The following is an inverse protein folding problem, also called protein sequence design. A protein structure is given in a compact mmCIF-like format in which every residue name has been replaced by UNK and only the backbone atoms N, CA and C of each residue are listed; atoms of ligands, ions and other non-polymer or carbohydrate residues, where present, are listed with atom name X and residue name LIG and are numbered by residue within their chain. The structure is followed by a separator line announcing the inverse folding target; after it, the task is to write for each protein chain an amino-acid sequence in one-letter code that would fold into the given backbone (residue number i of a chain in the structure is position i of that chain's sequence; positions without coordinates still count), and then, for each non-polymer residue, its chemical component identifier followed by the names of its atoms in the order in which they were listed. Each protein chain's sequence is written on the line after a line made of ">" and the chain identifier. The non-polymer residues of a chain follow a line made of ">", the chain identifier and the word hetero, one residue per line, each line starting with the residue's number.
data_IF_756609378775
#
_entry.id   IF_756609378775
#
_cell.length_a   1.000
_cell.length_b   1.000
_cell.length_c   1.000
_cell.angle_alpha   90.00
_cell.angle_beta   90.00
_cell.angle_gamma   90.00
#
_symmetry.space_group_name_H-M   'P 1'
#
loop_
_entity.id
_entity.type
_entity.pdbx_description
1 polymer ?
#
# COMPACT_ATOMS: atom_id res chain seq x y z
N UNK A 1 7.44 24.64 19.14
CA UNK A 1 6.42 24.10 18.27
C UNK A 1 6.70 24.51 16.85
N UNK A 2 6.77 23.59 16.19
CA UNK A 2 7.03 23.80 14.60
C UNK A 2 6.21 22.87 13.73
N UNK A 3 4.72 23.13 13.50
CA UNK A 3 4.25 22.02 12.67
C UNK A 3 4.81 22.62 10.95
N UNK A 4 5.24 20.85 10.88
CA UNK A 4 5.76 20.99 9.39
C UNK A 4 4.43 19.91 8.59
N UNK A 5 3.62 20.84 7.96
CA UNK A 5 2.79 20.59 6.33
C UNK A 5 3.60 19.92 5.80
N UNK A 6 3.54 18.95 5.12
CA UNK A 6 4.32 18.26 3.77
C UNK A 6 2.88 17.93 3.45
N UNK A 7 2.45 19.12 2.46
CA UNK A 7 1.11 18.83 1.54
C UNK A 7 1.97 19.02 -0.02
N UNK A 8 1.51 18.13 -0.86
CA UNK A 8 1.42 17.42 -2.18
C UNK A 8 0.21 18.79 -3.12
N UNK A 9 0.28 19.22 -4.25
CA UNK A 9 -0.38 20.09 -5.06
C UNK A 9 -1.96 20.18 -4.56
N UNK A 10 -2.10 19.10 -3.68
CA UNK A 10 -3.87 19.29 -3.14
C UNK A 10 -3.65 19.32 -1.63
N UNK A 11 -3.01 18.88 -0.82
CA UNK A 11 -2.29 19.16 0.34
C UNK A 11 -3.00 18.11 1.40
N UNK A 12 -3.19 16.77 0.84
CA UNK A 12 -3.73 15.67 1.70
C UNK A 12 -3.16 15.23 2.55
N UNK A 13 -2.87 15.03 3.96
CA UNK A 13 -1.91 14.36 4.90
C UNK A 13 -2.80 13.21 4.85
N UNK A 14 -2.03 12.02 4.72
CA UNK A 14 -2.49 10.61 5.48
C UNK A 14 -3.30 10.22 6.79
N UNK A 15 -4.22 10.66 7.64
CA UNK A 15 -4.23 9.82 8.58
C UNK A 15 -5.42 8.15 8.19
N UNK A 16 -5.03 7.23 9.27
CA UNK A 16 -6.12 6.17 8.51
C UNK A 16 -7.90 6.45 8.74
N UNK A 17 -7.98 7.70 8.67
CA UNK A 17 -9.58 8.34 8.65
C UNK A 17 -9.85 8.90 7.12
N UNK A 18 -8.47 8.66 5.78
CA UNK A 18 -8.85 8.35 4.77
C UNK A 18 -9.38 7.55 3.82
N UNK A 19 -8.49 6.34 4.42
CA UNK A 19 -9.25 5.36 3.85
C UNK A 19 -10.66 4.74 4.56
N UNK A 20 -10.78 5.19 6.10
CA UNK A 20 -11.84 4.77 6.44
C UNK A 20 -13.16 5.38 5.92
N UNK A 21 -12.90 6.41 5.23
CA UNK A 21 -13.70 8.11 4.60
C UNK A 21 -14.16 7.56 3.47
N UNK A 22 -12.97 6.92 2.45
CA UNK A 22 -13.07 6.06 1.16
C UNK A 22 -14.30 4.57 1.36
N UNK A 23 -13.91 3.97 2.51
CA UNK A 23 -14.45 3.03 2.75
C UNK A 23 -16.20 3.06 3.60
N UNK A 24 -16.32 4.13 4.06
CA UNK A 24 -17.47 4.52 5.10
C UNK A 24 -18.58 4.84 4.17
N UNK A 25 -18.41 5.62 2.94
CA UNK A 25 -18.75 5.68 1.15
C UNK A 25 -19.77 3.93 1.58
N UNK A 26 -19.72 2.86 1.59
CA UNK A 26 -20.53 1.80 1.33
C UNK A 26 -22.02 1.91 2.02
N UNK A 27 -22.22 2.66 3.09
CA UNK A 27 -23.30 2.38 4.36
C UNK A 27 -24.82 3.72 3.66
N UNK A 28 -24.20 4.27 2.87
CA UNK A 28 -24.99 5.41 2.33
C UNK A 28 -26.06 4.94 1.43
N UNK A 29 -27.04 5.16 0.66
CA UNK A 29 -27.68 5.31 -0.15
C UNK A 29 -27.35 5.47 -1.33
N UNK A 30 -26.38 5.67 -1.73
CA UNK A 30 -25.88 6.37 -3.16
C UNK A 30 -25.42 5.34 -4.19
N UNK A 31 -26.57 5.34 -5.06
CA UNK A 31 -26.10 4.82 -6.65
C UNK A 31 -25.40 5.14 -6.95
N UNK A 32 -24.13 4.43 -7.12
CA UNK A 32 -22.86 4.67 -8.14
C UNK A 32 -23.16 5.65 -9.17
N UNK A 33 -21.98 6.25 -9.29
CA UNK A 33 -21.96 7.17 -10.79
C UNK A 33 -21.93 7.14 -11.51
N UNK A 34 -21.19 5.48 -11.87
CA UNK A 34 -20.60 4.93 -13.00
C UNK A 34 -21.77 5.05 -13.87
N UNK A 35 -21.82 5.54 -15.88
CA UNK A 35 -22.77 5.71 -16.60
C UNK A 35 -21.96 4.22 -17.45
N UNK A 36 -23.02 3.29 -17.99
CA UNK A 36 -22.93 1.99 -18.56
C UNK A 36 -22.66 2.43 -19.97
N UNK A 37 -22.38 3.89 -20.43
CA UNK A 37 -21.96 3.67 -22.14
C UNK A 37 -20.52 3.53 -21.93
N UNK A 38 -19.56 3.44 -20.70
CA UNK A 38 -18.47 3.50 -20.89
C UNK A 38 -17.78 1.57 -21.43
N UNK A 39 -18.74 0.57 -21.45
CA UNK A 39 -18.22 -0.82 -21.30
C UNK A 39 -19.13 -1.40 -22.54
N UNK A 40 -19.37 -0.78 -23.45
CA UNK A 40 -20.16 -1.01 -24.73
C UNK A 40 -19.89 -2.08 -25.46
N UNK A 41 -18.45 -2.07 -25.70
CA UNK A 41 -17.58 -3.68 -26.47
C UNK A 41 -17.83 -5.02 -25.64
N UNK A 42 -17.41 -4.83 -24.12
CA UNK A 42 -18.18 -6.07 -23.35
C UNK A 42 -19.59 -6.52 -23.19
N UNK A 43 -20.34 -5.07 -23.42
CA UNK A 43 -21.80 -5.54 -23.23
C UNK A 43 -22.35 -6.20 -24.25
N UNK A 44 -21.95 -6.77 -25.76
CA UNK A 44 -22.87 -6.86 -26.59
C UNK A 44 -22.36 -8.64 -26.90
N UNK A 45 -20.75 -8.83 -26.35
CA UNK A 45 -20.39 -10.46 -26.60
C UNK A 45 -21.06 -11.00 -25.05
N UNK A 46 -21.56 -10.71 -23.96
CA UNK A 46 -22.27 -11.06 -23.42
C UNK A 46 -23.87 -10.82 -23.39
N UNK A 47 -24.37 -10.07 -23.85
CA UNK A 47 -25.65 -9.96 -24.47
C UNK A 47 -26.25 -11.50 -25.40
N UNK A 48 -25.52 -12.06 -25.94
CA UNK A 48 -25.75 -13.41 -26.66
C UNK A 48 -25.76 -14.21 -25.82
N UNK A 49 -25.14 -14.31 -24.47
CA UNK A 49 -24.92 -15.62 -23.47
C UNK A 49 -25.91 -15.32 -22.57
N UNK A 50 -26.02 -14.38 -21.86
CA UNK A 50 -27.45 -14.49 -20.66
C UNK A 50 -28.84 -13.38 -20.88
N UNK A 51 -29.74 -13.95 -20.67
CA UNK A 51 -31.22 -13.03 -21.33
C UNK A 51 -31.62 -11.92 -20.76
N UNK A 52 -31.72 -10.68 -21.47
CA UNK A 52 -32.48 -10.03 -21.03
C UNK A 52 -33.27 -8.99 -20.05
N UNK A 53 -32.28 -9.79 -18.48
CA UNK A 53 -32.69 -9.14 -17.23
C UNK A 53 -31.64 -7.38 -17.13
N UNK A 54 -32.54 -6.63 -16.82
CA UNK A 54 -32.30 -5.42 -16.17
C UNK A 54 -31.44 -5.38 -15.50
N UNK A 55 -30.61 -6.06 -14.45
CA UNK A 55 -29.54 -6.41 -13.63
C UNK A 55 -28.31 -7.02 -14.41
N UNK A 56 -28.37 -7.36 -15.73
CA UNK A 56 -27.02 -7.92 -16.49
C UNK A 56 -25.81 -6.22 -16.86
N UNK A 57 -26.20 -5.17 -17.06
CA UNK A 57 -24.97 -4.06 -16.85
C UNK A 57 -24.25 -4.48 -15.79
N UNK A 58 -25.42 -4.40 -14.39
CA UNK A 58 -24.76 -4.55 -13.03
C UNK A 58 -23.81 -5.59 -13.06
N UNK A 59 -24.19 -6.81 -13.46
CA UNK A 59 -23.49 -7.91 -13.07
C UNK A 59 -22.19 -8.13 -14.11
N UNK A 60 -22.52 -7.69 -15.49
CA UNK A 60 -21.38 -7.87 -16.01
C UNK A 60 -19.87 -6.76 -15.27
N UNK A 61 -20.35 -5.93 -14.93
CA UNK A 61 -19.34 -4.62 -14.27
C UNK A 61 -18.70 -5.70 -13.07
N UNK A 62 -19.68 -6.37 -12.06
CA UNK A 62 -19.23 -6.88 -10.45
C UNK A 62 -17.95 -7.71 -11.46
N UNK A 63 -18.40 -8.58 -12.23
CA UNK A 63 -17.29 -9.90 -12.16
C UNK A 63 -16.00 -9.23 -13.17
N UNK A 64 -16.04 -8.17 -13.97
CA UNK A 64 -15.57 -7.49 -14.97
C UNK A 64 -14.16 -6.55 -13.52
N UNK A 65 -14.70 -6.12 -12.33
CA UNK A 65 -14.30 -5.49 -11.90
C UNK A 65 -13.96 -6.80 -10.92
N UNK A 66 -14.13 -7.51 -10.39
CA UNK A 66 -13.50 -8.95 -9.63
C UNK A 66 -12.09 -9.56 -10.44
N UNK A 67 -12.68 -9.78 -11.69
CA UNK A 67 -11.30 -9.66 -12.12
C UNK A 67 -10.32 -8.25 -12.60
N UNK A 68 -10.74 -7.77 -12.65
CA UNK A 68 -9.58 -6.25 -12.46
C UNK A 68 -8.86 -6.11 -11.69
N UNK A 69 -9.48 -6.42 -10.50
CA UNK A 69 -8.66 -6.56 -8.94
C UNK A 69 -8.14 -7.83 -8.86
N UNK A 70 -8.34 -8.71 -9.32
CA UNK A 70 -7.28 -10.10 -9.12
C UNK A 70 -6.03 -10.05 -10.23
N UNK A 71 -6.14 -9.28 -11.21
CA UNK A 71 -5.25 -8.85 -12.54
C UNK A 71 -3.84 -7.61 -11.45
N UNK A 72 -4.61 -7.15 -10.36
CA UNK A 72 -3.88 -5.99 -9.64
C UNK A 72 -2.36 -6.74 -9.42
N UNK A 73 -0.97 -6.30 -9.97
CA UNK A 73 0.17 -7.13 -9.85
C UNK A 73 1.42 -5.89 -8.97
N UNK A 74 1.02 -4.67 -8.98
CA UNK A 74 1.87 -3.53 -8.59
C UNK A 74 0.42 -2.54 -8.30
N UNK A 75 1.09 -1.90 -6.83
CA UNK A 75 0.39 -0.53 -6.86
C UNK A 75 0.15 0.39 -7.64
N UNK A 76 1.24 0.96 -8.47
CA UNK A 76 1.40 1.39 -9.46
C UNK A 76 0.37 1.60 -10.27
N UNK A 77 -0.09 0.36 -11.08
CA UNK A 77 -1.45 0.19 -12.34
C UNK A 77 -2.58 0.93 -11.16
N UNK A 78 -2.49 0.90 -9.81
CA UNK A 78 -4.11 1.84 -9.32
C UNK A 78 -4.07 3.04 -9.23
N UNK A 79 -4.75 3.98 -9.60
CA UNK A 79 -5.12 5.12 -8.86
C UNK A 79 -6.45 5.25 -8.26
N UNK A 80 -7.29 6.71 -7.87
CA UNK A 80 -8.01 7.13 -7.02
C UNK A 80 -9.05 6.63 -7.60
N UNK A 81 -9.15 7.19 -9.12
CA UNK A 81 -10.22 6.84 -10.04
C UNK A 81 -10.89 5.87 -10.04
N UNK A 82 -10.07 4.35 -10.36
CA UNK A 82 -10.27 3.22 -10.56
C UNK A 82 -10.56 2.46 -9.21
N UNK A 83 -10.29 2.72 -8.45
CA UNK A 83 -10.60 2.61 -6.94
C UNK A 83 -12.41 3.08 -6.51
N UNK A 84 -12.67 4.03 -7.06
CA UNK A 84 -13.70 4.47 -7.33
C UNK A 84 -14.66 3.60 -8.27
N UNK A 85 -14.58 3.34 -9.44
CA UNK A 85 -14.76 2.67 -10.08
C UNK A 85 -15.43 1.16 -9.65
N UNK A 86 -14.07 0.92 -9.16
CA UNK A 86 -14.70 -0.53 -8.47
C UNK A 86 -15.78 -0.31 -7.27
N UNK A 87 -15.30 0.74 -6.26
CA UNK A 87 -16.70 0.75 -5.33
C UNK A 87 -17.71 0.92 -5.96
N UNK A 88 -17.97 1.76 -7.19
CA UNK A 88 -19.17 1.78 -7.35
C UNK A 88 -19.96 0.73 -8.11
N UNK A 89 -18.83 0.05 -8.76
CA UNK A 89 -19.38 -1.40 -9.47
C UNK A 89 -19.72 -2.39 -8.03
N UNK A 90 -19.12 -2.29 -6.96
CA UNK A 90 -19.32 -3.28 -6.06
C UNK A 90 -20.75 -3.03 -5.16
N UNK A 91 -20.80 -1.63 -4.98
CA UNK A 91 -21.91 -1.15 -4.22
C UNK A 91 -23.36 -1.20 -4.96
N UNK A 92 -23.12 -1.15 -6.69
CA UNK A 92 -24.25 -1.39 -7.45
C UNK A 92 -24.63 -2.89 -6.91
N UNK A 93 -24.02 -4.25 -7.33
CA UNK A 93 -23.95 -5.10 -7.18
C UNK A 93 -25.03 -5.85 -5.68
N UNK A 94 -24.60 -5.14 -4.88
CA UNK A 94 -25.11 -4.94 -3.30
C UNK A 94 -26.54 -5.15 -3.44
N UNK A 95 -26.85 -3.13 -4.29
CA UNK A 95 -28.53 -2.76 -4.47
C UNK A 95 -29.51 -3.55 -5.14
N UNK A 96 -28.60 -5.17 -5.63
CA UNK A 96 -29.15 -5.88 -6.07
C UNK A 96 -29.09 -6.98 -5.81
N UNK A 97 -29.08 -7.29 -4.65
CA UNK A 97 -28.63 -8.20 -3.47
C UNK A 97 -27.85 -8.94 -3.84
N UNK A 98 -26.81 -8.88 -4.42
CA UNK A 98 -25.35 -9.70 -4.76
C UNK A 98 -24.21 -9.88 -3.15
N UNK A 99 -24.10 -11.26 -3.00
CA UNK A 99 -23.05 -11.19 -1.84
C UNK A 99 -21.32 -10.84 -2.29
N UNK A 100 -21.46 -9.35 -1.74
CA UNK A 100 -20.04 -8.87 -2.25
C UNK A 100 -18.82 -9.07 -1.34
N UNK A 101 -19.07 -9.41 -0.19
CA UNK A 101 -18.29 -9.18 1.33
C UNK A 101 -17.14 -9.46 0.67
N UNK A 102 -16.77 -10.57 0.17
CA UNK A 102 -15.29 -10.99 -0.37
C UNK A 102 -14.76 -9.97 -1.47
N UNK A 103 -15.25 -9.25 -2.22
CA UNK A 103 -15.10 -8.07 -3.22
C UNK A 103 -14.61 -7.00 -2.75
N UNK A 104 -15.38 -6.51 -1.24
CA UNK A 104 -15.29 -5.69 -0.11
C UNK A 104 -14.17 -5.60 -0.29
N UNK A 105 -14.25 -6.68 0.59
CA UNK A 105 -12.79 -7.07 1.68
C UNK A 105 -11.23 -7.12 0.77
N UNK A 106 -11.38 -7.22 -0.42
CA UNK A 106 -10.13 -7.10 -1.81
C UNK A 106 -9.80 -5.92 -2.24
N UNK A 107 -11.04 -4.85 -2.34
CA UNK A 107 -10.93 -3.64 -2.90
C UNK A 107 -10.48 -2.92 -1.77
N UNK A 108 -10.78 -3.12 -0.14
CA UNK A 108 -10.09 -2.45 1.25
C UNK A 108 -8.57 -2.90 1.41
N UNK A 109 -8.51 -3.83 1.00
CA UNK A 109 -6.44 -4.32 0.51
C UNK A 109 -5.92 -3.55 0.14
N UNK A 110 -6.44 -3.77 -1.66
CA UNK A 110 -5.61 -3.08 -2.67
C UNK A 110 -5.96 -1.30 -2.05
N UNK A 111 -7.14 -0.58 -1.27
CA UNK A 111 -6.83 0.27 -1.19
C UNK A 111 -5.91 0.71 -0.11
N UNK A 112 -5.77 -0.03 0.90
CA UNK A 112 -4.96 -0.02 1.86
C UNK A 112 -3.53 0.32 0.60
N UNK A 113 -3.26 -0.71 0.23
CA UNK A 113 -1.75 -0.52 -0.56
C UNK A 113 -1.68 0.67 -1.46
N UNK A 114 -2.59 1.09 -2.55
CA UNK A 114 -2.37 2.47 -2.74
C UNK A 114 -2.02 3.78 -1.81
N UNK A 115 -3.13 3.96 -0.77
CA UNK A 115 -3.04 5.01 -0.29
C UNK A 115 -1.39 4.88 1.08
N UNK A 116 -1.06 3.94 1.33
CA UNK A 116 -0.22 4.01 2.15
C UNK A 116 1.44 4.20 0.90
N UNK A 117 0.93 3.77 -0.29
CA UNK A 117 2.07 3.82 -1.59
C UNK A 117 2.45 5.65 -1.58
N UNK A 118 1.43 6.33 -1.59
CA UNK A 118 1.17 7.80 -1.47
C UNK A 118 2.03 8.77 -0.42
N UNK A 119 1.78 8.00 0.76
CA UNK A 119 2.58 8.72 2.45
C UNK A 119 3.70 8.03 2.67
N UNK A 120 4.80 7.65 1.94
CA UNK A 120 5.89 7.52 1.94
C UNK A 120 7.09 8.85 1.83
N UNK A 121 6.79 9.58 2.77
CA UNK A 121 7.94 10.47 2.28
C UNK A 121 9.51 10.27 1.63
N UNK A 122 10.11 10.42 0.63
CA UNK A 122 11.19 10.18 0.28
C UNK A 122 12.32 10.23 1.19
N UNK A 123 12.03 11.30 1.90
CA UNK A 123 12.93 11.72 3.36
C UNK A 123 13.02 10.93 4.40
N UNK A 124 11.99 9.70 4.67
CA UNK A 124 11.78 8.47 5.49
C UNK A 124 12.79 7.70 4.85
N UNK A 125 12.84 7.36 3.66
CA UNK A 125 13.38 6.89 3.11
C UNK A 125 15.03 7.45 3.15
N UNK A 126 15.44 8.10 2.56
CA UNK A 126 16.89 9.09 3.20
C UNK A 126 17.57 8.86 4.59
N UNK A 127 15.94 9.15 5.46
CA UNK A 127 16.90 9.26 6.62
C UNK A 127 17.33 7.76 7.42
N UNK A 128 16.26 6.31 7.00
CA UNK A 128 16.46 5.06 7.26
C UNK A 128 17.80 4.91 6.78
N UNK A 129 18.22 4.91 5.42
CA UNK A 129 19.64 4.94 4.72
C UNK A 129 20.75 5.46 5.62
N UNK A 130 20.21 6.92 6.09
CA UNK A 130 21.24 7.38 6.87
C UNK A 130 21.64 6.91 8.21
N UNK A 131 20.74 6.24 8.92
CA UNK A 131 20.45 5.43 10.28
C UNK A 131 21.16 4.52 9.66
N UNK A 132 21.01 3.61 8.73
CA UNK A 132 21.67 2.19 8.74
C UNK A 132 23.19 2.37 8.36
N UNK A 133 23.70 3.44 7.47
CA UNK A 133 25.41 3.48 7.54
C UNK A 133 25.78 3.64 9.04
N UNK A 134 24.89 4.72 9.68
CA UNK A 134 25.53 4.97 11.02
C UNK A 134 25.54 4.05 11.74
N UNK A 135 24.75 3.03 12.06
CA UNK A 135 24.57 1.63 12.88
C UNK A 135 25.77 0.72 12.41
N UNK A 136 26.19 0.90 10.73
CA UNK A 136 27.23 0.42 10.69
C UNK A 136 28.22 0.60 10.56
N UNK A 137 28.44 2.38 10.89
CA UNK A 137 29.99 2.70 11.64
C UNK A 137 29.92 2.06 12.95
N UNK A 138 28.91 2.23 13.62
CA UNK A 138 28.86 2.10 15.28
C UNK A 138 29.10 0.86 15.96
N UNK A 139 28.79 -0.06 14.57
CA UNK A 139 29.36 -1.64 14.58
C UNK A 139 30.46 -1.89 14.51
N UNK A 140 31.59 -1.00 13.25
CA UNK A 140 32.77 -1.20 12.71
C UNK A 140 33.62 -0.85 13.74
N UNK A 141 33.24 0.76 14.65
CA UNK A 141 34.10 0.85 16.06
C UNK A 141 33.87 0.32 16.96
N UNK A 142 32.96 -0.75 17.65
CA UNK A 142 32.57 -1.59 18.82
C UNK A 142 33.46 -2.66 18.15
N UNK A 143 33.54 -3.41 17.12
CA UNK A 143 34.85 -4.71 17.01
C UNK A 143 35.91 -4.18 17.02
N UNK A 144 36.18 -2.91 16.81
CA UNK A 144 37.64 -2.61 16.55
C UNK A 144 38.35 -2.20 18.13
N UNK A 145 37.50 -1.53 19.05
CA UNK A 145 37.59 -1.45 20.53
C UNK A 145 37.34 -2.91 20.97
N UNK A 146 36.83 -3.83 20.94
CA UNK A 146 37.05 -5.25 21.63
C UNK A 146 38.14 -5.76 20.86
N UNK A 147 38.68 -5.64 19.85
CA UNK A 147 39.79 -6.35 19.09
C UNK A 147 41.03 -5.20 19.82
N UNK A 148 40.70 -4.41 20.00
CA UNK A 148 42.22 -3.65 20.85
C UNK A 148 42.08 -3.78 22.26
N UNK A 149 41.17 -4.06 22.77
CA UNK A 149 41.01 -4.51 24.46
C UNK A 149 41.37 -5.67 24.50
N UNK A 150 41.12 -6.72 23.51
CA UNK A 150 41.81 -7.79 23.72
C UNK A 150 43.07 -8.08 23.43
N UNK A 151 43.56 -7.30 22.59
CA UNK A 151 45.09 -7.52 22.01
C UNK A 151 45.71 -6.47 23.33
N UNK A 152 45.14 -5.39 24.06
CA UNK A 152 45.66 -4.82 25.22
C UNK A 152 45.98 -5.90 26.26
N UNK A 153 45.05 -6.99 26.66
CA UNK A 153 45.54 -7.86 27.82
C UNK A 153 46.95 -8.52 27.14
N UNK A 154 47.27 -8.64 26.15
CA UNK A 154 48.41 -9.64 25.52
C UNK A 154 49.79 -8.34 26.43
N UNK A 155 49.71 -7.49 26.54
CA UNK A 155 50.87 -6.76 26.57
C UNK A 155 51.22 -6.71 28.39
N UNK A 156 49.89 -6.85 29.21
CA UNK A 156 50.60 -7.24 30.63
C UNK A 156 51.15 -8.52 30.60
N UNK A 157 51.86 -9.27 29.73
CA UNK A 157 52.73 -10.03 29.90
C UNK A 157 53.98 -9.59 29.79
N UNK A 158 55.14 -9.91 30.26
CA UNK A 158 56.71 -9.46 30.60
C UNK A 158 57.41 -8.99 29.69
N UNK A 159 57.77 -7.73 29.41
CA UNK A 159 58.50 -8.32 28.04
C UNK A 159 59.82 -8.55 28.22
N UNK A 160 60.13 -8.99 29.51
CA UNK A 160 61.26 -9.70 29.72
C UNK A 160 61.91 -10.58 29.00
N UNK A 161 62.90 -11.02 28.01
CA UNK A 161 63.29 -11.61 27.07
C UNK A 161 65.13 -12.63 27.84
N UNK A 162 64.25 -12.56 28.98
CA UNK A 162 65.56 -13.01 29.64
C UNK A 162 67.17 -12.72 29.64
N UNK A 163 67.53 -11.57 28.73
CA UNK A 163 68.18 -11.15 28.33
C UNK A 163 69.53 -9.99 29.38
N UNK A 164 68.95 -9.98 30.16
CA UNK A 164 69.39 -9.24 31.56
C UNK A 164 69.10 -10.09 33.02
N UNK A 165 70.49 -10.25 33.71
CA UNK A 165 70.36 -11.11 34.34
C UNK A 165 69.60 -10.18 35.90
#
# INVERSE_FOLDING_TARGET
>A
MCSTSTCDENGEKFDDEQVTIFLQEWDGNTKGQVQYSDFNELQEELRKQLSSCSAHPTLVMFYTTIKEMDEVREVKDVNISKLRVWRDAICNALHINMEVEFAKEHLTKIAYAYFASKTVDPKIYDQKKKLETQLGRISTMLELHDKCQSEAIFFNKSLNPGLFP
#
